data_IF_455388289564
#
_entry.id   IF_455388289564
#
_cell.length_a   1.000
_cell.length_b   1.000
_cell.length_c   1.000
_cell.angle_alpha   90.00
_cell.angle_beta   90.00
_cell.angle_gamma   90.00
#
_symmetry.space_group_name_H-M   'P 1'
#
loop_
_entity.id
_entity.type
_entity.pdbx_description
1 polymer ?
#
# COMPACT_ATOMS: atom_id res chain seq x y z
N UNK A 1 21.68 12.91 2.59
CA UNK A 1 21.17 12.92 1.39
C UNK A 1 20.18 14.18 0.67
N UNK A 2 20.49 15.27 -0.40
CA UNK A 2 19.17 15.62 -0.53
C UNK A 2 18.25 15.04 -1.65
N UNK A 3 17.01 15.02 -1.52
CA UNK A 3 15.80 14.32 -2.62
C UNK A 3 14.85 15.48 -2.32
N UNK A 4 14.75 15.55 -3.86
CA UNK A 4 13.69 16.14 -4.70
C UNK A 4 12.21 15.44 -4.44
N UNK A 5 11.19 15.75 -4.02
CA UNK A 5 9.73 15.13 -4.15
C UNK A 5 9.23 15.51 -5.50
N UNK A 6 8.27 14.02 -5.93
CA UNK A 6 7.68 14.30 -7.32
C UNK A 6 6.56 13.83 -6.89
N UNK A 7 5.89 13.34 -8.18
CA UNK A 7 4.54 12.33 -8.35
C UNK A 7 4.67 11.20 -7.98
N UNK A 8 6.19 10.29 -7.68
CA UNK A 8 5.92 8.88 -6.89
C UNK A 8 5.65 8.32 -8.84
N UNK A 9 5.80 8.74 -9.83
CA UNK A 9 5.38 7.75 -10.83
C UNK A 9 5.69 6.28 -11.49
N UNK A 10 6.69 5.80 -10.47
CA UNK A 10 7.41 4.43 -10.64
C UNK A 10 6.32 3.73 -8.97
N UNK A 11 5.63 4.26 -8.59
CA UNK A 11 4.97 3.69 -7.35
C UNK A 11 4.13 2.66 -7.66
N UNK A 12 3.86 1.19 -6.96
CA UNK A 12 2.45 0.61 -6.98
C UNK A 12 1.81 1.39 -6.21
N UNK A 13 0.44 1.66 -7.04
CA UNK A 13 -0.62 2.80 -6.15
C UNK A 13 -1.98 2.63 -6.16
N UNK A 14 -2.10 0.52 -6.37
CA UNK A 14 -3.45 0.31 -6.75
C UNK A 14 -4.08 0.84 -5.79
N UNK A 15 -5.35 1.33 -6.53
CA UNK A 15 -6.53 1.09 -5.03
C UNK A 15 -7.44 0.36 -4.86
N UNK A 16 -7.54 -0.95 -5.55
CA UNK A 16 -8.24 -2.15 -5.56
C UNK A 16 -9.72 -1.81 -5.58
N UNK A 17 -10.34 -0.77 -6.64
CA UNK A 17 -11.51 -0.38 -6.71
C UNK A 17 -12.30 -1.14 -7.29
N UNK A 18 -13.26 -1.75 -7.09
CA UNK A 18 -13.98 -2.45 -7.99
C UNK A 18 -13.51 -3.33 -8.37
N UNK A 19 -12.36 -4.27 -7.67
CA UNK A 19 -12.04 -5.59 -7.58
C UNK A 19 -11.77 -6.07 -6.52
N UNK A 20 -12.14 -6.27 -5.26
CA UNK A 20 -11.29 -6.24 -3.86
C UNK A 20 -11.61 -8.11 -4.04
N UNK A 21 -13.01 -8.48 -4.33
CA UNK A 21 -13.58 -9.75 -4.03
C UNK A 21 -12.59 -10.23 -5.06
N UNK A 22 -12.67 -10.32 -6.50
CA UNK A 22 -11.64 -10.64 -7.17
C UNK A 22 -10.40 -10.94 -6.71
N UNK A 23 -10.12 -9.54 -6.50
CA UNK A 23 -8.25 -9.90 -5.67
C UNK A 23 -7.93 -10.62 -4.78
N UNK A 24 -9.31 -11.41 -3.80
CA UNK A 24 -9.08 -11.85 -3.05
C UNK A 24 -9.22 -13.01 -3.37
N UNK A 25 -9.94 -13.85 -4.21
CA UNK A 25 -9.48 -14.86 -4.63
C UNK A 25 -8.72 -15.16 -5.53
N UNK A 26 -8.28 -14.26 -6.18
CA UNK A 26 -6.89 -14.56 -7.25
C UNK A 26 -5.41 -14.59 -5.72
N UNK A 27 -5.31 -13.74 -4.87
CA UNK A 27 -4.56 -13.90 -3.78
C UNK A 27 -4.35 -15.39 -3.36
N UNK A 28 -6.08 -15.99 -3.16
CA UNK A 28 -5.88 -17.24 -2.65
C UNK A 28 -5.77 -18.37 -3.27
N UNK A 29 -5.91 -18.79 -4.56
CA UNK A 29 -6.07 -19.27 -5.82
C UNK A 29 -3.89 -19.47 -5.70
N UNK A 30 -3.85 -18.04 -5.70
CA UNK A 30 -2.50 -18.09 -6.22
C UNK A 30 -1.50 -18.38 -5.14
N UNK A 31 -1.63 -18.90 -4.23
CA UNK A 31 -1.30 -19.12 -2.69
C UNK A 31 0.09 -18.22 -2.55
N UNK A 32 -0.70 -16.40 -2.64
CA UNK A 32 0.09 -15.60 -2.88
C UNK A 32 0.96 -15.31 -1.21
N UNK A 33 0.18 -15.33 -0.15
CA UNK A 33 0.53 -15.69 1.20
C UNK A 33 1.93 -16.61 1.44
N UNK A 34 1.68 -17.56 0.76
CA UNK A 34 2.65 -18.99 1.31
C UNK A 34 3.80 -17.98 0.60
N UNK A 35 3.89 -17.79 -0.86
CA UNK A 35 4.76 -17.18 -1.69
C UNK A 35 5.81 -16.23 -1.12
N UNK A 36 4.77 -14.90 -0.52
CA UNK A 36 5.45 -13.90 0.34
C UNK A 36 6.59 -14.37 1.50
N UNK A 37 5.25 -14.99 2.43
CA UNK A 37 6.38 -15.68 4.23
C UNK A 37 7.46 -16.78 3.05
N UNK A 38 7.40 -17.80 2.23
CA UNK A 38 9.01 -18.09 1.78
C UNK A 38 9.77 -17.65 1.16
N UNK A 39 9.32 -16.24 0.74
CA UNK A 39 10.67 -15.28 -0.08
C UNK A 39 10.89 -14.36 1.48
N UNK A 40 10.72 -14.54 2.07
CA UNK A 40 10.76 -13.43 3.54
C UNK A 40 11.39 -13.74 5.09
N UNK A 41 12.04 -14.52 5.27
CA UNK A 41 12.88 -15.35 6.42
C UNK A 41 11.98 -15.15 7.69
N UNK A 42 11.91 -13.92 8.15
CA UNK A 42 10.96 -13.34 9.02
C UNK A 42 9.79 -13.04 9.23
N UNK A 43 8.72 -12.68 8.26
CA UNK A 43 7.58 -12.41 7.76
C UNK A 43 6.67 -13.40 8.63
N UNK A 44 6.92 -14.64 8.21
CA UNK A 44 6.28 -15.46 9.22
C UNK A 44 6.04 -15.58 10.79
N UNK A 45 7.05 -15.32 11.11
CA UNK A 45 7.69 -14.81 12.84
C UNK A 45 6.45 -13.88 12.81
N UNK A 46 7.19 -12.99 12.19
CA UNK A 46 6.18 -11.36 12.25
C UNK A 46 4.90 -11.51 12.47
N UNK A 47 3.87 -12.29 11.19
CA UNK A 47 2.40 -12.39 11.39
C UNK A 47 1.60 -12.82 12.39
N UNK A 48 3.15 -13.75 12.98
CA UNK A 48 2.48 -15.04 14.10
C UNK A 48 2.03 -14.06 15.12
N UNK A 49 3.60 -12.89 15.45
CA UNK A 49 3.56 -11.96 16.66
C UNK A 49 2.50 -11.21 16.31
N UNK A 50 2.27 -10.46 15.21
CA UNK A 50 0.89 -9.55 14.73
C UNK A 50 -0.39 -10.30 15.09
N UNK A 51 -0.70 -11.50 15.15
CA UNK A 51 -1.90 -12.26 15.52
C UNK A 51 -1.81 -12.23 16.96
N UNK A 52 -0.87 -12.37 17.70
CA UNK A 52 -0.73 -12.30 18.78
C UNK A 52 -1.08 -11.17 20.08
N UNK A 53 -0.87 -10.52 18.99
CA UNK A 53 -1.10 -9.11 19.61
C UNK A 53 -2.77 -8.28 19.37
N UNK A 54 -2.74 -8.41 17.98
CA UNK A 54 -3.95 -8.56 17.79
C UNK A 54 -4.97 -8.75 18.89
N UNK A 55 -5.05 -10.36 19.51
CA UNK A 55 -6.01 -11.06 20.97
C UNK A 55 -6.06 -10.04 20.98
N UNK A 56 -4.64 -9.43 22.09
CA UNK A 56 -4.66 -8.55 23.23
C UNK A 56 -5.26 -7.08 22.85
N UNK A 57 -5.42 -6.86 21.39
CA UNK A 57 -6.10 -5.54 21.32
C UNK A 57 -7.12 -5.32 21.77
N UNK A 58 -7.85 -4.26 22.52
CA UNK A 58 -9.06 -3.87 23.20
C UNK A 58 -10.20 -3.60 21.94
N UNK A 59 -9.80 -3.85 20.43
CA UNK A 59 -10.68 -3.60 19.00
C UNK A 59 -10.99 -4.67 18.80
N UNK A 60 -12.45 -5.04 18.34
CA UNK A 60 -12.94 -6.00 17.67
C UNK A 60 -12.55 -5.55 16.11
N UNK A 61 -12.68 -6.22 15.49
CA UNK A 61 -12.78 -6.20 13.74
C UNK A 61 -13.88 -5.53 13.33
N UNK A 62 -13.79 -4.25 12.31
CA UNK A 62 -14.66 -3.46 11.88
C UNK A 62 -15.04 -4.17 10.71
N UNK A 63 -16.86 -3.57 10.29
CA UNK A 63 -17.52 -4.48 9.11
C UNK A 63 -16.80 -3.96 8.03
N UNK A 64 -16.62 -5.13 6.99
CA UNK A 64 -15.83 -5.43 6.29
C UNK A 64 -14.22 -6.20 6.10
N UNK A 65 -14.10 -5.73 7.22
CA UNK A 65 -12.54 -6.40 8.01
C UNK A 65 -12.34 -7.97 8.14
N UNK A 66 -11.04 -8.58 7.33
CA UNK A 66 -10.96 -10.05 7.24
C UNK A 66 -10.18 -9.52 8.26
N UNK A 67 -10.04 -11.32 8.76
CA UNK A 67 -8.67 -11.01 10.08
C UNK A 67 -7.36 -10.93 9.31
N UNK A 68 -6.95 -10.75 8.06
CA UNK A 68 -5.56 -10.66 7.31
C UNK A 68 -5.49 -9.07 6.92
N UNK A 69 -6.43 -8.18 6.78
CA UNK A 69 -6.52 -6.95 7.29
C UNK A 69 -6.38 -6.40 8.21
N UNK A 70 -6.53 -6.72 9.37
CA UNK A 70 -6.30 -6.77 10.57
C UNK A 70 -4.88 -7.06 11.56
N UNK A 71 -4.25 -8.04 10.62
CA UNK A 71 -3.39 -8.57 10.61
C UNK A 71 -1.82 -7.80 9.98
N UNK A 72 -2.53 -7.27 8.88
CA UNK A 72 -1.59 -6.18 8.29
C UNK A 72 -1.02 -5.17 8.87
N UNK A 73 -2.36 -4.36 9.04
CA UNK A 73 -2.35 -3.17 9.93
C UNK A 73 -1.46 -3.56 10.99
N UNK A 74 -1.54 -4.12 12.28
CA UNK A 74 -0.66 -4.82 13.32
C UNK A 74 0.79 -5.23 13.02
N UNK A 75 1.17 -5.85 11.98
CA UNK A 75 2.66 -6.48 11.39
C UNK A 75 3.43 -5.17 10.87
N UNK A 76 2.59 -3.92 10.53
CA UNK A 76 2.94 -3.18 9.82
C UNK A 76 3.75 -1.81 10.54
N UNK A 77 2.78 -1.97 11.54
CA UNK A 77 3.52 -0.99 12.93
C UNK A 77 4.19 -1.33 13.71
N UNK A 78 4.94 -2.92 13.96
CA UNK A 78 5.31 -3.38 14.89
C UNK A 78 7.09 -3.46 14.38
N UNK A 79 8.18 -2.94 15.48
CA UNK A 79 9.17 -2.92 14.97
C UNK A 79 10.04 -3.91 14.67
N UNK A 80 10.32 -3.91 12.95
CA UNK A 80 10.85 -4.67 12.11
C UNK A 80 10.96 -4.32 10.70
N UNK A 81 11.84 -4.74 9.92
CA UNK A 81 12.34 -4.55 8.48
C UNK A 81 11.09 -4.52 7.70
N UNK A 82 9.83 -5.19 7.86
CA UNK A 82 8.87 -5.16 7.31
C UNK A 82 8.22 -4.17 6.12
N UNK A 83 8.03 -2.68 7.05
CA UNK A 83 7.37 -1.67 6.91
C UNK A 83 8.40 -0.95 5.29
N UNK A 84 9.56 -1.19 6.22
CA UNK A 84 10.95 -0.91 5.43
C UNK A 84 11.10 -1.48 3.27
N UNK A 85 11.03 -2.56 3.76
CA UNK A 85 11.13 -3.68 2.68
C UNK A 85 9.55 -3.14 1.89
N UNK A 86 8.42 -3.57 2.44
CA UNK A 86 7.69 -2.83 1.96
C UNK A 86 7.41 -1.67 0.94
N UNK A 87 7.73 -0.80 1.57
CA UNK A 87 7.66 0.53 1.40
C UNK A 87 8.83 0.98 0.08
N UNK A 88 9.76 0.59 0.50
CA UNK A 88 10.69 0.42 -1.12
C UNK A 88 10.31 -0.64 -2.29
N UNK A 89 10.18 -1.32 -2.01
CA UNK A 89 9.59 -2.36 -3.16
C UNK A 89 7.93 -1.43 -3.82
N UNK A 90 7.05 -0.85 -2.70
CA UNK A 90 5.93 -0.43 -3.42
C UNK A 90 6.64 0.99 -4.41
N UNK A 91 7.75 1.69 -3.92
CA UNK A 91 8.51 2.68 -4.45
C UNK A 91 8.68 2.84 -5.93
N UNK A 92 8.76 1.38 -6.18
CA UNK A 92 9.64 0.91 -7.60
C UNK A 92 8.63 -0.01 -8.23
N UNK A 93 7.96 -0.57 -7.58
CA UNK A 93 7.11 -1.67 -8.74
C UNK A 93 6.11 -1.28 -9.74
N UNK A 94 5.67 -0.36 -9.58
CA UNK A 94 5.36 0.95 -10.59
C UNK A 94 5.79 1.06 -11.64
N UNK A 95 7.14 0.80 -12.49
CA UNK A 95 8.14 0.66 -13.04
C UNK A 95 7.19 0.85 -14.35
N UNK A 96 6.78 -0.90 -14.51
CA UNK A 96 5.63 -1.46 -15.43
C UNK A 96 4.83 -2.62 -15.13
N UNK A 97 4.07 -2.95 -15.47
CA UNK A 97 3.23 -4.20 -15.23
C UNK A 97 4.16 -5.59 -15.33
N UNK A 98 5.25 -5.57 -16.27
CA UNK A 98 6.40 -6.46 -16.31
C UNK A 98 6.51 -6.59 -14.35
N UNK A 99 7.41 -5.63 -14.69
CA UNK A 99 8.26 -4.82 -13.61
C UNK A 99 7.29 -5.46 -11.85
N UNK A 100 6.26 -5.37 -11.77
CA UNK A 100 5.75 -5.37 -10.75
C UNK A 100 5.13 -7.07 -10.50
N UNK A 101 4.95 -7.82 -12.03
CA UNK A 101 4.64 -9.13 -11.96
C UNK A 101 5.77 -9.96 -11.33
N UNK A 102 6.78 -9.36 -11.85
CA UNK A 102 8.18 -10.51 -11.55
C UNK A 102 9.06 -9.80 -10.17
N UNK A 103 9.01 -8.87 -9.61
CA UNK A 103 10.20 -7.68 -8.94
C UNK A 103 8.76 -7.78 -7.56
N UNK A 104 7.80 -7.71 -7.52
CA UNK A 104 6.51 -7.23 -6.45
C UNK A 104 6.67 -8.69 -5.44
N UNK A 105 7.26 -8.81 -4.68
CA UNK A 105 7.18 -10.19 -3.64
C UNK A 105 6.11 -9.52 -2.54
N UNK A 106 5.12 -8.60 -2.61
CA UNK A 106 4.44 -8.03 -1.51
C UNK A 106 3.10 -7.60 -2.16
N UNK A 107 2.39 -8.77 -3.14
CA UNK A 107 1.58 -8.41 -3.69
C UNK A 107 -0.02 -8.83 -2.55
N UNK A 108 0.00 -9.49 -1.77
CA UNK A 108 -0.75 -10.06 -0.39
C UNK A 108 -1.21 -8.87 0.29
N UNK A 109 -0.05 -8.65 1.27
CA UNK A 109 0.39 -8.02 2.03
C UNK A 109 -0.05 -6.57 1.53
N UNK A 110 0.17 -5.69 0.68
CA UNK A 110 0.13 -4.69 -0.22
C UNK A 110 -1.54 -4.31 -0.25
N UNK A 111 -1.73 -5.49 -0.85
CA UNK A 111 -3.52 -5.62 -0.94
C UNK A 111 -4.27 -5.43 0.09
N UNK A 112 -4.19 -6.30 1.48
CA UNK A 112 -4.83 -5.71 2.51
C UNK A 112 -4.57 -4.80 3.15
N UNK A 113 -3.25 -4.20 3.23
CA UNK A 113 -3.14 -2.75 3.58
C UNK A 113 -3.69 -1.75 3.15
N UNK A 114 -3.73 -1.82 1.73
CA UNK A 114 -4.08 -0.84 1.17
C UNK A 114 -5.68 -0.63 1.39
N UNK A 115 -6.22 -2.13 1.50
CA UNK A 115 -8.30 -2.12 1.78
C UNK A 115 -8.17 -1.55 3.34
N UNK A 116 -6.92 -2.28 4.22
CA UNK A 116 -7.44 -2.15 5.09
C UNK A 116 -7.77 -0.60 5.61
N UNK A 117 -6.55 -0.32 5.16
CA UNK A 117 -6.75 1.65 5.18
C UNK A 117 -8.09 1.95 4.89
N UNK A 118 -8.59 1.72 3.49
CA UNK A 118 -9.78 2.51 3.52
C UNK A 118 -11.02 2.09 4.09
N UNK A 119 -10.95 0.93 4.23
CA UNK A 119 -12.05 0.10 5.92
C UNK A 119 -11.86 0.99 6.79
N UNK A 120 -10.74 1.44 7.50
CA UNK A 120 -10.64 2.24 8.70
C UNK A 120 -10.98 3.27 8.12
N UNK A 121 -10.81 4.20 7.21
CA UNK A 121 -11.19 5.10 6.64
C UNK A 121 -12.98 5.77 6.69
N UNK A 122 -13.10 4.57 6.23
CA UNK A 122 -14.79 4.27 5.77
C UNK A 122 -15.11 4.65 7.32
N UNK A 123 -15.00 3.50 8.11
CA UNK A 123 -15.29 3.91 9.50
C UNK A 123 -15.53 4.55 10.63
N UNK A 124 -14.10 5.76 10.05
CA UNK A 124 -13.97 6.55 10.87
C UNK A 124 -14.92 7.99 10.75
N UNK A 125 -15.05 7.80 9.42
CA UNK A 125 -16.03 9.12 8.37
C UNK A 125 -17.13 8.64 8.87
N UNK A 126 -18.13 7.74 8.91
CA UNK A 126 -19.26 7.30 9.30
C UNK A 126 -19.54 7.48 10.72
N UNK A 127 -18.40 7.89 11.05
CA UNK A 127 -18.69 8.03 13.16
C UNK A 127 -19.29 9.32 13.45
N UNK A 128 -19.07 10.33 12.25
CA UNK A 128 -19.12 11.47 12.24
C UNK A 128 -20.45 12.18 11.64
N UNK A 129 -20.86 12.73 12.99
CA UNK A 129 -22.38 13.15 12.42
C UNK A 129 -22.49 14.41 11.40
N UNK A 130 -21.17 14.70 10.68
CA UNK A 130 -21.33 16.08 9.15
C UNK A 130 -21.20 15.61 8.50
N UNK A 131 -21.06 14.63 7.40
CA UNK A 131 -20.73 14.33 6.41
C UNK A 131 -19.74 14.62 5.90
N UNK A 132 -18.69 15.06 6.35
CA UNK A 132 -17.66 15.87 6.22
C UNK A 132 -16.26 14.44 5.78
N UNK A 133 -15.45 13.87 5.18
CA UNK A 133 -14.73 13.20 5.04
C UNK A 133 -13.31 13.64 6.23
N UNK A 134 -13.63 12.95 7.02
CA UNK A 134 -12.49 13.44 8.51
C UNK A 134 -10.88 13.41 7.75
N UNK A 135 -10.44 14.98 7.65
CA UNK A 135 -9.04 15.05 8.05
C UNK A 135 -7.87 15.02 8.72
N UNK A 136 -6.95 14.39 8.80
CA UNK A 136 -6.09 14.67 10.04
C UNK A 136 -4.68 15.19 9.38
N UNK A 137 -4.52 16.40 10.68
CA UNK A 137 -3.08 17.30 10.89
C UNK A 137 -2.09 16.11 11.19
N UNK A 138 -1.25 15.88 10.98
CA UNK A 138 -0.41 14.51 10.96
C UNK A 138 1.14 15.39 10.68
N UNK A 139 2.33 14.67 11.60
CA UNK A 139 3.78 14.37 11.52
C UNK A 139 4.65 13.55 11.22
N UNK A 140 5.59 13.65 10.05
CA UNK A 140 6.31 12.74 10.06
C UNK A 140 7.88 13.55 10.06
N UNK A 141 8.67 12.66 10.77
CA UNK A 141 9.95 12.94 10.75
C UNK A 141 10.87 12.01 10.06
N UNK A 142 11.81 12.49 9.71
CA UNK A 142 12.78 11.48 8.44
C UNK A 142 14.37 11.90 9.13
N UNK A 143 15.01 10.93 9.56
CA UNK A 143 16.47 10.53 9.66
C UNK A 143 17.39 10.49 8.07
N UNK A 144 18.72 11.38 8.60
CA UNK A 144 19.54 11.56 7.36
C UNK A 144 19.14 11.73 5.97
N UNK A 145 18.09 12.40 5.70
CA UNK A 145 17.73 12.98 4.50
C UNK A 145 17.05 13.97 5.01
N UNK A 146 17.61 14.74 3.92
CA UNK A 146 16.64 16.27 3.57
C UNK A 146 15.85 16.52 2.16
N UNK A 147 14.93 16.68 2.48
CA UNK A 147 13.76 16.34 1.33
C UNK A 147 13.11 17.28 0.93
N UNK A 148 13.39 17.94 -0.02
CA UNK A 148 13.12 19.40 -0.75
C UNK A 148 11.42 19.30 -1.25
N UNK A 149 10.76 20.10 -1.56
CA UNK A 149 9.46 20.02 -2.68
C UNK A 149 9.32 21.72 -2.80
N UNK A 150 9.37 21.61 -4.43
CA UNK A 150 8.98 23.15 -5.17
C UNK A 150 7.44 23.60 -4.80
N UNK A 151 7.25 24.87 -3.83
CA UNK A 151 5.92 25.53 -3.59
C UNK A 151 5.35 25.63 -4.42
N UNK A 152 3.77 24.81 -4.31
CA UNK A 152 3.03 25.09 -5.33
C UNK A 152 2.91 23.99 -6.48
N UNK A 153 3.58 22.57 -6.37
CA UNK A 153 3.56 21.67 -7.30
C UNK A 153 2.39 20.87 -6.50
N UNK A 154 2.15 19.79 -7.03
CA UNK A 154 1.54 18.20 -6.56
C UNK A 154 2.68 17.31 -6.30
N UNK A 155 2.52 16.42 -5.10
CA UNK A 155 3.86 15.59 -4.88
C UNK A 155 3.19 14.15 -4.57
N UNK A 156 3.38 13.41 -4.36
CA UNK A 156 3.08 11.68 -3.65
C UNK A 156 4.34 10.95 -2.87
N UNK A 157 4.25 10.41 -1.90
CA UNK A 157 4.81 9.90 -1.04
C UNK A 157 5.20 8.36 -1.97
N UNK A 158 4.79 7.91 -2.80
CA UNK A 158 4.71 6.65 -3.52
C UNK A 158 4.99 5.23 -3.07
N UNK A 159 4.58 5.87 -1.15
CA UNK A 159 4.41 4.38 -0.53
C UNK A 159 3.79 4.72 0.61
N UNK A 160 3.45 3.33 1.73
CA UNK A 160 2.78 3.79 2.61
C UNK A 160 3.64 4.31 3.23
N UNK A 161 3.13 5.61 3.81
CA UNK A 161 3.73 6.69 4.94
C UNK A 161 2.97 6.71 6.14
N UNK A 162 3.77 6.24 7.17
CA UNK A 162 3.52 6.65 8.84
C UNK A 162 3.85 7.63 8.96
N UNK A 163 2.83 8.38 9.87
CA UNK A 163 2.65 9.43 10.66
C UNK A 163 2.28 9.35 11.92
N UNK A 164 2.52 10.41 12.74
CA UNK A 164 2.02 10.72 13.78
C UNK A 164 1.32 11.84 14.09
N UNK A 165 -0.25 11.95 15.07
CA UNK A 165 -1.08 12.66 15.51
C UNK A 165 0.01 13.66 16.17
N UNK A 166 0.88 13.49 17.02
CA UNK A 166 1.89 13.97 17.72
C UNK A 166 3.02 14.31 17.24
N UNK A 167 3.51 15.53 17.03
CA UNK A 167 4.82 16.18 16.60
C UNK A 167 5.86 15.70 16.85
N UNK A 168 5.51 15.54 18.60
CA UNK A 168 6.82 14.95 19.53
C UNK A 168 7.12 13.55 19.46
N UNK A 169 6.06 12.94 18.72
CA UNK A 169 6.59 11.41 18.64
C UNK A 169 7.03 11.39 17.37
N UNK A 170 6.61 12.23 15.82
CA UNK A 170 7.42 11.95 14.92
C UNK A 170 8.63 12.54 15.00
N UNK A 171 8.93 13.28 15.36
CA UNK A 171 10.54 13.61 15.47
C UNK A 171 11.33 12.48 16.41
N UNK A 172 10.91 11.92 17.02
CA UNK A 172 11.56 10.76 17.27
C UNK A 172 12.29 9.37 16.20
N UNK A 173 11.97 9.83 14.92
CA UNK A 173 12.37 9.03 13.84
C UNK A 173 13.11 9.92 13.04
N UNK A 174 13.48 11.87 12.96
CA UNK A 174 13.99 11.84 12.58
C UNK A 174 13.98 13.30 12.87
N UNK A 175 14.56 14.75 12.60
CA UNK A 175 14.60 16.10 12.35
C UNK A 175 14.68 16.90 11.27
N UNK A 176 15.68 16.19 10.62
CA UNK A 176 16.71 16.42 9.49
C UNK A 176 15.80 17.05 7.91
N UNK A 177 14.41 16.51 8.49
CA UNK A 177 13.19 16.58 7.35
C UNK A 177 12.16 16.45 8.42
N UNK A 178 11.29 17.59 8.80
CA UNK A 178 10.07 17.53 9.20
C UNK A 178 8.97 17.78 9.01
N UNK A 179 8.04 17.10 8.11
CA UNK A 179 6.71 17.48 7.61
C UNK A 179 5.51 17.17 8.34
N UNK A 180 4.69 18.30 8.12
CA UNK A 180 3.22 18.16 8.79
C UNK A 180 2.57 18.57 6.84
N UNK A 181 1.95 17.38 7.76
CA UNK A 181 0.50 16.99 6.77
C UNK A 181 -0.57 16.85 7.24
N UNK A 182 -1.59 17.84 6.19
CA UNK A 182 -3.30 17.58 6.11
C UNK A 182 -3.45 16.50 4.94
N UNK A 183 -3.76 14.70 5.80
CA UNK A 183 -4.26 14.25 4.85
C UNK A 183 -5.56 13.85 4.91
N UNK A 184 -6.04 13.27 4.03
CA UNK A 184 -8.01 13.32 3.94
C UNK A 184 -8.26 11.60 3.49
N UNK A 185 -7.42 10.45 2.99
CA UNK A 185 -7.01 9.65 2.96
C UNK A 185 -6.04 8.48 3.82
N UNK A 186 -5.41 8.89 4.66
CA UNK A 186 -4.77 8.49 5.78
C UNK A 186 -5.73 8.13 6.93
N UNK A 187 -5.39 7.29 7.59
CA UNK A 187 -6.60 6.29 8.39
C UNK A 187 -5.51 6.35 9.73
N UNK A 188 -6.21 6.60 11.48
CA UNK A 188 -5.75 6.63 12.48
C UNK A 188 -6.00 5.27 12.62
N UNK A 189 -4.91 4.52 13.42
CA UNK A 189 -4.36 2.49 13.64
C UNK A 189 -5.28 2.34 14.70
N UNK A 190 -6.40 3.20 15.35
CA UNK A 190 -6.99 3.36 16.67
C UNK A 190 -7.15 2.03 17.07
N UNK A 191 -6.02 0.75 17.80
CA UNK A 191 -5.81 -0.74 18.15
C UNK A 191 -5.90 -1.59 16.83
N UNK A 192 -5.35 -0.80 16.05
CA UNK A 192 -4.62 -1.71 14.90
C UNK A 192 -2.96 -1.25 14.82
N UNK A 193 -2.58 -0.73 15.72
CA UNK A 193 -0.90 -0.45 15.64
C UNK A 193 -0.45 -1.49 17.04
N UNK A 194 0.52 -1.95 16.88
CA UNK A 194 1.29 -2.84 17.91
C UNK A 194 1.97 -1.13 19.11
N UNK A 195 2.33 -0.03 18.49
CA UNK A 195 2.58 1.49 19.31
C UNK A 195 1.31 1.97 19.43
N UNK A 196 0.64 2.00 20.26
CA UNK A 196 -0.93 2.67 20.62
C UNK A 196 -0.37 3.95 20.91
N UNK A 197 1.01 4.11 21.43
CA UNK A 197 1.12 5.82 22.06
C UNK A 197 1.76 6.27 20.81
N UNK A 198 2.29 6.37 19.85
CA UNK A 198 2.83 6.73 18.80
C UNK A 198 1.72 7.16 17.62
N UNK A 199 -0.17 7.24 18.06
CA UNK A 199 -0.64 8.17 17.69
C UNK A 199 -0.84 7.57 16.12
N UNK A 200 -0.27 6.43 15.25
CA UNK A 200 -0.21 6.56 14.12
C UNK A 200 -1.68 6.70 13.11
N UNK A 201 -0.92 7.42 12.23
CA UNK A 201 -1.92 7.75 10.79
C UNK A 201 -1.59 7.28 9.78
N UNK A 202 -1.89 6.34 9.04
CA UNK A 202 -1.23 5.41 7.84
C UNK A 202 -1.45 5.93 6.97
N UNK A 203 -0.85 6.95 5.77
CA UNK A 203 -1.28 7.56 4.34
C UNK A 203 -0.97 6.26 3.35
N UNK A 204 -1.77 5.99 2.69
CA UNK A 204 -1.87 5.59 1.32
C UNK A 204 -1.05 5.81 0.36
N UNK A 205 -0.15 5.08 -0.72
CA UNK A 205 0.55 5.32 -1.75
C UNK A 205 -0.15 6.43 -2.53
N UNK A 206 -1.09 6.61 -2.76
CA UNK A 206 -2.19 6.93 -3.52
C UNK A 206 -2.53 8.55 -3.26
N UNK A 207 -2.50 9.01 -2.10
CA UNK A 207 -2.83 10.31 -1.81
C UNK A 207 -1.92 11.07 -2.61
N UNK A 208 -2.30 12.28 -2.97
CA UNK A 208 -1.38 13.95 -3.60
C UNK A 208 -1.81 15.20 -2.91
N UNK A 209 -0.36 15.46 -2.36
CA UNK A 209 -0.77 16.42 -1.77
C UNK A 209 0.11 17.79 -2.39
N UNK A 210 -0.63 18.84 -2.38
CA UNK A 210 -0.44 20.34 -2.96
C UNK A 210 0.83 20.68 -1.86
N UNK A 211 1.69 21.13 -2.19
CA UNK A 211 3.33 21.75 -1.46
C UNK A 211 2.36 23.17 -1.32
N UNK A 212 2.29 23.42 0.08
CA UNK A 212 1.65 24.53 0.88
C UNK A 212 3.15 25.36 1.40
N UNK A 213 4.35 25.03 1.67
CA UNK A 213 5.45 25.91 1.76
C UNK A 213 6.20 24.43 2.05
N UNK A 214 7.67 25.36 1.76
CA UNK A 214 9.03 24.40 1.46
C UNK A 214 10.01 25.68 2.73
N UNK A 215 10.45 25.47 3.86
CA UNK A 215 11.43 25.94 4.32
C UNK A 215 12.68 25.36 5.32
N UNK A 216 13.64 25.63 4.50
CA UNK A 216 15.38 25.53 5.02
C UNK A 216 15.74 26.08 6.34
N UNK A 217 15.68 25.17 7.57
CA UNK A 217 16.57 25.82 8.64
C UNK A 217 17.65 25.72 9.24
N UNK A 218 18.59 25.84 9.86
CA UNK A 218 19.52 25.18 10.61
C UNK A 218 19.35 24.16 11.31
N UNK A 219 18.07 23.86 11.60
CA UNK A 219 17.46 22.62 12.16
C UNK A 219 16.78 21.87 11.63
N UNK A 220 16.68 21.86 9.89
CA UNK A 220 16.54 20.92 8.85
C UNK A 220 15.49 21.40 8.05
N UNK A 221 14.81 20.91 7.49
CA UNK A 221 13.96 20.87 6.25
C UNK A 221 12.83 21.33 6.93
N UNK A 222 11.92 21.48 6.87
CA UNK A 222 10.37 21.87 6.82
C UNK A 222 9.30 21.84 5.79
N UNK A 223 8.75 20.67 5.47
CA UNK A 223 7.55 21.43 4.71
C UNK A 223 6.25 20.61 4.99
N UNK A 224 5.19 21.80 4.69
CA UNK A 224 3.56 21.43 4.82
C UNK A 224 3.23 21.02 3.86
N UNK A 225 2.15 20.62 3.69
CA UNK A 225 1.94 19.21 2.42
C UNK A 225 -0.37 19.15 3.15
N UNK A 226 -0.85 19.17 1.72
CA UNK A 226 -2.14 19.55 1.88
C UNK A 226 -2.76 18.49 0.94
N UNK A 227 -3.39 17.41 1.40
CA UNK A 227 -3.96 16.59 0.38
C UNK A 227 -5.01 17.42 -0.28
N UNK A 228 -4.99 16.50 -2.01
CA UNK A 228 -5.58 17.59 -2.58
C UNK A 228 -6.41 16.12 -3.83
N UNK A 229 -6.40 15.46 -3.55
CA UNK A 229 -7.18 14.05 -4.16
C UNK A 229 -6.27 12.83 -4.11
N UNK A 230 -6.65 11.75 -4.60
CA UNK A 230 -5.62 10.41 -5.23
C UNK A 230 -5.30 10.56 -6.49
N UNK A 231 -4.42 9.52 -7.39
CA UNK A 231 -4.26 9.44 -8.19
C UNK A 231 -3.31 7.77 -8.35
N UNK A 232 -3.88 6.69 -9.27
CA UNK A 232 -3.71 5.59 -9.43
C UNK A 232 -2.97 5.58 -10.68
N UNK A 233 -1.63 4.99 -11.01
CA UNK A 233 -1.28 4.21 -12.34
C UNK A 233 -1.68 3.36 -12.82
N UNK A 234 -2.10 2.30 -11.82
CA UNK A 234 -2.97 0.78 -11.40
C UNK A 234 -4.05 0.47 -11.35
N UNK A 235 -4.56 -0.06 -11.75
CA UNK A 235 -5.99 -0.93 -11.43
C UNK A 235 -6.22 -2.23 -11.46
N UNK A 236 -6.38 -3.08 -9.93
CA UNK A 236 -6.92 -4.13 -10.42
C UNK A 236 -5.33 -5.16 -11.10
N UNK A 237 -4.35 -4.77 -11.05
CA UNK A 237 -2.95 -5.24 -11.96
C UNK A 237 -2.68 -6.72 -11.56
N UNK A 238 -3.02 -7.28 -10.58
CA UNK A 238 -2.70 -8.55 -10.38
C UNK A 238 -4.29 -9.58 -11.38
N UNK A 239 -5.52 -9.25 -11.14
CA UNK A 239 -6.51 -9.64 -11.66
C UNK A 239 -6.32 -9.50 -13.08
N UNK A 240 -5.99 -8.49 -14.27
CA UNK A 240 -5.78 -8.75 -15.21
C UNK A 240 -4.60 -8.62 -15.75
N UNK A 241 -3.65 -8.96 -14.82
CA UNK A 241 -2.72 -10.00 -15.55
C UNK A 241 -2.68 -11.56 -15.51
N UNK A 242 -3.73 -11.84 -14.55
CA UNK A 242 -4.53 -13.59 -15.20
C UNK A 242 -5.37 -13.75 -15.79
N UNK A 243 -6.23 -12.56 -16.22
CA UNK A 243 -7.27 -12.23 -17.12
C UNK A 243 -6.18 -12.76 -18.58
N UNK A 244 -5.53 -11.48 -18.69
CA UNK A 244 -4.58 -12.01 -20.32
C UNK A 244 -4.29 -13.04 -19.84
N UNK A 245 -3.47 -13.66 -19.01
CA UNK A 245 -2.54 -15.04 -19.15
C UNK A 245 -3.88 -16.11 -19.57
N UNK A 246 -5.06 -16.09 -19.08
CA UNK A 246 -5.86 -17.18 -19.31
C UNK A 246 -6.50 -17.33 -21.04
N UNK A 247 -6.33 -15.93 -21.40
CA UNK A 247 -7.05 -15.74 -22.74
C UNK A 247 -6.02 -16.50 -23.33
N UNK A 248 -5.45 -16.20 -23.10
CA UNK A 248 -3.44 -16.42 -24.07
C UNK A 248 -3.65 -18.39 -23.86
N UNK A 249 -3.90 -18.75 -22.89
CA UNK A 249 -3.93 -20.20 -22.68
C UNK A 249 -4.99 -21.17 -23.64
N UNK A 250 -5.79 -19.90 -23.55
CA UNK A 250 -7.49 -20.92 -24.30
C UNK A 250 -7.20 -20.88 -25.50
N UNK A 251 -6.53 -19.28 -26.48
CA UNK A 251 -6.37 -19.12 -27.68
C UNK A 251 -5.71 -20.22 -28.00
N UNK A 252 -3.91 -20.56 -27.45
CA UNK A 252 -3.37 -22.07 -27.90
C UNK A 252 -3.60 -23.31 -27.55
N UNK A 253 -5.12 -23.54 -26.81
CA UNK A 253 -5.28 -24.80 -26.12
C UNK A 253 -6.51 -24.81 -27.54
N UNK A 254 -7.00 -23.85 -28.29
CA UNK A 254 -7.96 -23.69 -29.28
C UNK A 254 -6.90 -24.01 -30.88
N UNK A 255 -6.39 -23.57 -30.91
CA UNK A 255 -4.97 -23.16 -31.97
C UNK A 255 -4.81 -24.92 -32.32
N UNK A 256 -4.03 -25.47 -30.86
CA UNK A 256 -3.58 -26.63 -30.68
C UNK A 256 -4.53 -27.78 -31.55
N UNK A 257 -6.21 -27.92 -30.71
CA UNK A 257 -7.19 -28.35 -30.87
C UNK A 257 -7.38 -28.50 -32.78
N UNK A 258 -7.26 -26.73 -33.52
CA UNK A 258 -7.90 -26.92 -34.53
C UNK A 258 -6.63 -27.35 -35.32
N UNK A 259 -4.98 -27.63 -35.07
CA UNK A 259 -4.31 -28.14 -35.94
C UNK A 259 -4.16 -29.93 -35.78
N UNK A 260 -4.59 -30.52 -34.78
CA UNK A 260 -4.79 -31.74 -34.98
C UNK A 260 -6.28 -32.46 -35.31
N UNK A 261 -7.22 -32.02 -35.41
CA UNK A 261 -8.10 -32.23 -36.14
C UNK A 261 -7.84 -32.19 -37.81
N UNK A 262 -7.22 -30.86 -37.86
CA UNK A 262 -6.84 -31.04 -39.52
C UNK A 262 -6.16 -31.88 -39.72
N UNK A 263 -5.14 -32.68 -38.81
CA UNK A 263 -3.83 -33.66 -39.43
C UNK A 263 -5.01 -34.86 -39.26
N UNK A 264 -6.07 -35.17 -38.30
CA UNK A 264 -6.56 -36.12 -38.38
C UNK A 264 -7.57 -36.58 -39.62
N UNK A 265 -8.37 -35.14 -39.98
CA UNK A 265 -9.22 -35.32 -41.38
C UNK A 265 -7.64 -35.36 -42.76
N UNK A 266 -6.67 -35.06 -42.92
CA UNK A 266 -5.91 -35.38 -43.33
C UNK A 266 -5.67 -36.84 -43.90
N UNK A 267 -5.30 -37.27 -42.48
CA UNK A 267 -5.01 -38.75 -42.74
C UNK A 267 -6.20 -39.80 -42.75
N UNK A 268 -7.68 -39.51 -42.72
CA UNK A 268 -8.53 -40.01 -43.46
C UNK A 268 -9.12 -40.38 -44.20
N UNK A 269 -8.34 -39.40 -45.40
CA UNK A 269 -8.62 -39.23 -46.84
C UNK A 269 -7.14 -39.35 -47.59
N UNK A 270 -6.07 -40.39 -46.87
CA UNK A 270 -6.02 -41.78 -47.91
C UNK A 270 -5.70 -43.16 -47.19
#
# INVERSE_FOLDING_TARGET
>A
SHILMDMALNSFDDQYLGCREEMIEELEQGDYFQKEIAANKDYFSLWKKAQEALLKSPVGLLRKMHDSHAIVLMAYTMNSSLHTQLNWATSTAGISPEHYRHNFSFKYFHFYLTTAIQIMKEWQSSKESMGKHKCYQVYRGVKDLYIEATVGSRVRFGRFTSTSRLRSEAQKFGNETLFTVTTCLGAAMQGFSYYTSEKEVLIPPYEIFLVKSFVQTQDGNRLHLHSVGNYSKYHCQLVEASRSKNSGSTALASAILHSMVAVFMCLAHN
#
